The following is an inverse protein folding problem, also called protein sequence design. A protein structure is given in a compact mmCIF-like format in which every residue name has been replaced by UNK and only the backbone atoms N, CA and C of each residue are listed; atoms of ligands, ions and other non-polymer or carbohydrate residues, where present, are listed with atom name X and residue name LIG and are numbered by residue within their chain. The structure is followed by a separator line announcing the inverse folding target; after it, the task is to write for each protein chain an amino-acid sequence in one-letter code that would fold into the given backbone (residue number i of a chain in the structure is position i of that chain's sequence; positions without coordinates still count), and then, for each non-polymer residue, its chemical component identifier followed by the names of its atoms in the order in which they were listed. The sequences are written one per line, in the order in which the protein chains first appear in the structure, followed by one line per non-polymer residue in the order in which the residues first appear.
data_IF_194557016461
#
_entry.id   IF_194557016461
#
_cell.length_a   1.000
_cell.length_b   1.000
_cell.length_c   1.000
_cell.angle_alpha   90.00
_cell.angle_beta   90.00
_cell.angle_gamma   90.00
#
_symmetry.space_group_name_H-M   'P 1'
#
loop_
_entity.id
_entity.type
_entity.pdbx_description
1 polymer ?
#
# COMPACT_ATOMS: atom_id res chain seq x y z
N UNK A 1 23.84 -12.99 25.35
CA UNK A 1 23.35 -11.65 26.14
C UNK A 1 23.18 -10.59 25.04
N UNK A 2 21.80 -10.12 25.41
CA UNK A 2 21.32 -9.14 25.14
C UNK A 2 21.76 -8.04 23.47
N UNK A 3 20.94 -8.90 22.59
CA UNK A 3 20.05 -7.57 21.31
C UNK A 3 20.65 -6.40 21.10
N UNK A 4 22.06 -6.35 20.24
CA UNK A 4 22.28 -5.21 19.08
C UNK A 4 21.08 -5.11 18.49
N UNK A 5 20.75 -3.44 18.67
CA UNK A 5 18.94 -3.10 18.60
C UNK A 5 19.37 -2.08 17.74
N UNK A 6 18.42 -2.75 16.76
CA UNK A 6 17.58 -2.26 15.92
C UNK A 6 16.97 -1.01 15.99
N UNK A 7 17.96 0.05 16.66
CA UNK A 7 17.53 1.62 16.83
C UNK A 7 18.03 2.37 15.50
N UNK A 8 18.10 2.11 14.56
CA UNK A 8 18.03 2.82 12.79
C UNK A 8 17.34 2.80 12.21
N UNK A 9 16.19 3.47 11.66
CA UNK A 9 14.77 3.19 10.99
C UNK A 9 13.36 3.47 11.28
N UNK A 10 13.19 3.88 12.62
CA UNK A 10 11.74 3.65 12.94
C UNK A 10 10.95 5.26 13.52
N UNK A 11 12.23 6.16 13.79
CA UNK A 11 11.70 7.51 14.39
C UNK A 11 12.59 8.51 14.04
N UNK A 12 13.40 8.76 12.88
CA UNK A 12 14.30 9.59 12.15
C UNK A 12 13.42 11.15 12.32
N UNK A 13 12.51 10.61 11.18
CA UNK A 13 11.74 12.05 10.26
C UNK A 13 10.52 12.12 11.61
N UNK A 14 10.66 11.50 12.28
CA UNK A 14 9.09 12.24 13.11
C UNK A 14 9.61 13.36 13.97
N UNK A 15 10.64 13.63 14.62
CA UNK A 15 11.60 14.59 15.31
C UNK A 15 10.53 15.85 15.29
N UNK A 16 10.41 16.29 14.19
CA UNK A 16 8.92 17.21 13.99
C UNK A 16 7.74 17.08 13.96
N UNK A 17 7.33 16.59 15.55
CA UNK A 17 5.66 16.92 14.86
C UNK A 17 4.70 17.65 14.78
N UNK A 18 4.58 18.28 13.71
CA UNK A 18 3.64 19.37 13.52
C UNK A 18 2.40 18.72 13.40
N UNK A 19 1.37 18.68 14.38
CA UNK A 19 0.04 18.35 14.43
C UNK A 19 -0.65 18.13 12.92
N UNK A 20 -0.75 18.99 12.10
CA UNK A 20 -1.02 19.20 10.48
C UNK A 20 -0.88 18.07 10.07
N UNK A 21 0.83 17.91 9.60
CA UNK A 21 1.19 16.98 8.88
C UNK A 21 0.93 15.16 9.32
N UNK A 22 0.95 15.08 10.51
CA UNK A 22 0.59 13.70 11.02
C UNK A 22 -0.83 13.47 10.32
N UNK A 23 -1.71 14.76 10.78
CA UNK A 23 -3.24 14.96 10.37
C UNK A 23 -3.34 14.30 8.69
N UNK A 24 -2.19 15.00 7.93
CA UNK A 24 -2.68 14.61 6.73
C UNK A 24 -2.13 13.22 6.35
N UNK A 25 -1.34 12.82 6.72
CA UNK A 25 -0.22 11.23 6.86
C UNK A 25 -1.66 10.09 7.07
N UNK A 26 -1.89 10.61 8.40
CA UNK A 26 -2.97 9.47 8.50
C UNK A 26 -4.71 9.21 7.45
N UNK A 27 -4.85 10.67 6.97
CA UNK A 27 -6.03 10.78 6.29
C UNK A 27 -5.39 10.04 4.79
N UNK A 28 -4.08 10.63 4.46
CA UNK A 28 -3.55 9.73 3.28
C UNK A 28 -3.42 7.82 3.16
N UNK A 29 -3.23 7.91 4.39
CA UNK A 29 -3.34 6.35 5.01
C UNK A 29 -4.74 5.61 4.94
N UNK A 30 -5.81 6.24 5.14
CA UNK A 30 -7.39 6.22 5.26
C UNK A 30 -7.38 5.68 3.66
N UNK A 31 -7.30 6.98 2.95
CA UNK A 31 -7.81 7.33 1.41
C UNK A 31 -6.57 5.92 0.61
N UNK A 32 -5.27 5.58 1.27
CA UNK A 32 -4.91 4.28 0.45
C UNK A 32 -5.73 3.09 0.63
N UNK A 33 -6.36 3.04 1.90
CA UNK A 33 -7.02 1.39 2.43
C UNK A 33 -9.01 1.94 1.42
N UNK A 34 -9.22 3.01 1.19
CA UNK A 34 -10.51 3.11 0.84
C UNK A 34 -9.85 2.47 -0.91
N UNK A 35 -8.68 3.26 -1.51
CA UNK A 35 -8.37 2.66 -2.79
C UNK A 35 -8.53 1.12 -3.26
N UNK A 36 -7.33 0.48 -1.69
CA UNK A 36 -7.13 -0.86 -2.15
C UNK A 36 -8.66 -1.54 -2.17
N UNK A 37 -9.78 -1.19 -1.14
CA UNK A 37 -10.92 -1.56 -1.73
C UNK A 37 -11.74 -1.43 -3.12
N UNK A 38 -11.82 0.11 -3.54
CA UNK A 38 -12.36 0.19 -4.64
C UNK A 38 -11.79 -0.85 -5.64
N UNK A 39 -10.65 -0.35 -5.70
CA UNK A 39 -9.85 -1.79 -6.88
C UNK A 39 -10.66 -3.31 -6.36
N UNK A 40 -10.83 -3.93 -5.43
CA UNK A 40 -11.39 -5.29 -5.10
C UNK A 40 -12.57 -5.14 -5.69
N UNK A 41 -13.28 -4.13 -5.32
CA UNK A 41 -14.81 -4.01 -5.63
C UNK A 41 -15.12 -3.84 -7.65
N UNK A 42 -13.79 -3.11 -8.30
CA UNK A 42 -13.81 -3.19 -9.83
C UNK A 42 -13.88 -4.59 -10.14
N UNK A 43 -12.35 -5.36 -9.61
CA UNK A 43 -11.99 -6.55 -10.21
C UNK A 43 -13.29 -7.32 -9.75
N UNK A 44 -14.08 -7.19 -8.96
CA UNK A 44 -15.66 -8.55 -8.62
C UNK A 44 -16.58 -7.90 -9.63
N UNK A 45 -16.31 -6.70 -10.14
CA UNK A 45 -17.28 -6.13 -11.17
C UNK A 45 -17.57 -6.74 -12.17
N UNK A 46 -18.79 -7.46 -13.11
CA UNK A 46 -18.69 -8.53 -13.73
C UNK A 46 -18.99 -7.35 -15.18
N UNK A 47 -19.57 -6.12 -15.14
CA UNK A 47 -19.32 -5.45 -16.19
C UNK A 47 -17.77 -4.75 -16.78
N UNK A 48 -16.98 -4.98 -16.17
CA UNK A 48 -15.86 -4.38 -16.61
C UNK A 48 -14.76 -5.67 -16.93
N UNK A 49 -15.29 -6.17 -18.06
CA UNK A 49 -15.00 -6.81 -18.91
C UNK A 49 -12.94 -7.90 -18.99
N UNK A 50 -12.60 -6.39 -18.56
CA UNK A 50 -11.00 -6.12 -18.64
C UNK A 50 -10.12 -6.63 -17.12
N UNK A 51 -11.02 -7.13 -16.49
CA UNK A 51 -10.57 -7.33 -15.14
C UNK A 51 -11.82 -8.25 -14.16
N UNK A 52 -12.39 -9.23 -14.81
CA UNK A 52 -13.24 -10.05 -14.48
C UNK A 52 -13.83 -10.59 -15.56
N UNK A 53 -13.70 -12.19 -15.26
CA UNK A 53 -13.88 -13.26 -16.52
C UNK A 53 -13.01 -14.41 -16.74
N UNK A 54 -13.07 -15.53 -16.92
CA UNK A 54 -12.50 -16.52 -17.54
C UNK A 54 -10.87 -16.38 -17.28
N UNK A 55 -9.86 -17.01 -17.09
CA UNK A 55 -8.55 -16.17 -18.01
C UNK A 55 -8.01 -14.86 -17.69
N UNK A 56 -9.13 -13.64 -16.97
CA UNK A 56 -8.91 -12.48 -16.83
C UNK A 56 -8.05 -12.94 -15.31
N UNK A 57 -7.07 -12.01 -15.60
CA UNK A 57 -5.87 -11.78 -14.02
C UNK A 57 -6.41 -10.67 -13.82
N UNK A 58 -6.80 -10.62 -11.90
CA UNK A 58 -7.33 -9.30 -11.33
C UNK A 58 -5.94 -8.35 -11.19
N UNK A 59 -7.01 -7.12 -11.59
CA UNK A 59 -5.56 -5.57 -12.03
C UNK A 59 -5.17 -5.00 -10.52
N UNK A 60 -4.63 -6.12 -9.58
CA UNK A 60 -4.08 -5.79 -8.28
C UNK A 60 -2.93 -4.56 -8.39
N UNK A 61 -2.22 -4.36 -9.76
CA UNK A 61 -1.15 -3.52 -9.95
C UNK A 61 -0.87 -2.33 -8.97
N UNK A 62 -2.04 -1.82 -8.65
CA UNK A 62 -1.91 -0.14 -8.06
C UNK A 62 -2.28 -0.64 -6.43
N UNK A 63 -2.59 -1.77 -5.66
CA UNK A 63 -2.47 -1.67 -4.68
C UNK A 63 -1.45 -1.67 -3.67
N UNK A 64 -1.74 -0.35 -2.26
CA UNK A 64 -0.57 0.22 -2.03
C UNK A 64 0.54 -0.68 -1.30
N UNK A 65 -0.49 -2.40 -1.03
CA UNK A 65 0.71 -2.97 0.11
C UNK A 65 0.48 -4.47 -0.80
N UNK A 66 1.58 -5.11 -0.27
CA UNK A 66 1.66 -6.32 -0.97
C UNK A 66 2.34 -7.51 -0.35
N UNK A 67 2.71 -8.71 0.37
CA UNK A 67 3.24 -9.42 0.89
C UNK A 67 4.92 -9.55 0.17
N UNK A 68 5.64 -10.26 0.29
CA UNK A 68 7.14 -10.57 0.04
C UNK A 68 7.26 -11.36 -1.34
N UNK A 69 7.93 -11.05 -2.19
CA UNK A 69 8.06 -11.67 -3.22
C UNK A 69 7.40 -11.28 -4.68
N UNK A 70 7.21 -12.24 -5.55
CA UNK A 70 6.53 -11.72 -6.97
C UNK A 70 4.94 -12.26 -6.55
N UNK A 71 4.28 -10.98 -6.53
CA UNK A 71 2.61 -10.96 -6.14
C UNK A 71 2.05 -10.20 -7.01
N UNK A 72 2.50 -9.28 -8.41
CA UNK A 72 2.07 -8.44 -8.98
C UNK A 72 1.25 -7.33 -8.45
N UNK A 73 1.38 -6.70 -7.36
CA UNK A 73 0.71 -5.50 -6.61
C UNK A 73 1.62 -5.26 -5.45
N UNK A 74 1.68 -3.94 -4.93
CA UNK A 74 2.03 -3.00 -3.74
C UNK A 74 2.83 -2.10 -4.55
N UNK A 75 2.52 -0.81 -4.61
CA UNK A 75 3.24 0.65 -5.43
C UNK A 75 4.12 0.75 -4.15
N UNK A 76 5.78 0.75 -3.99
CA UNK A 76 6.64 1.14 -3.11
C UNK A 76 6.63 2.40 -3.51
N UNK A 77 7.29 3.08 -2.23
CA UNK A 77 7.18 5.07 -2.17
C UNK A 77 8.31 5.38 -2.77
N UNK A 78 9.37 4.57 -3.04
CA UNK A 78 10.46 4.94 -4.36
C UNK A 78 11.13 3.89 -5.32
N UNK A 79 12.04 4.14 -6.45
CA UNK A 79 12.35 3.75 -7.09
C UNK A 79 13.45 2.62 -6.47
N UNK A 80 12.97 1.38 -6.22
CA UNK A 80 13.88 0.63 -5.53
C UNK A 80 14.32 -0.83 -5.50
N UNK A 81 14.40 -0.66 -7.20
CA UNK A 81 14.55 -1.88 -8.00
C UNK A 81 16.04 -2.26 -8.52
#
# INVERSE_FOLDING_TARGET
MKLVTVYVLVGGWRKERKPSISKAFKRFQASLKDLEQQIDENNKNNKLKNRHGAGVVPYDVLKPTSTYGITGRGVPYSVST
#
